data_IF_520675855408
#
_entry.id   IF_520675855408
#
_cell.length_a   1.000
_cell.length_b   1.000
_cell.length_c   1.000
_cell.angle_alpha   90.00
_cell.angle_beta   90.00
_cell.angle_gamma   90.00
#
_symmetry.space_group_name_H-M   'P 1'
#
loop_
_entity.id
_entity.type
_entity.pdbx_description
1 polymer ?
#
# COMPACT_ATOMS: atom_id res chain seq x y z
N UNK A 1 7.69 -2.07 -8.31
CA UNK A 1 8.45 -1.74 -7.41
C UNK A 1 9.04 -0.21 -7.46
N UNK A 2 9.09 0.00 -6.21
CA UNK A 2 9.52 1.83 -6.30
C UNK A 2 10.74 2.16 -7.47
N UNK A 3 10.28 3.19 -8.01
CA UNK A 3 10.99 4.08 -8.87
C UNK A 3 10.56 5.21 -8.92
N UNK A 4 11.36 6.40 -9.29
CA UNK A 4 12.81 7.12 -9.37
C UNK A 4 13.42 6.78 -8.04
N UNK A 5 14.54 7.09 -7.83
CA UNK A 5 15.29 8.11 -6.47
C UNK A 5 14.41 8.47 -5.73
N UNK A 6 13.73 9.29 -5.90
CA UNK A 6 12.36 9.96 -4.89
C UNK A 6 11.90 8.87 -4.32
N UNK A 7 11.10 7.79 -4.81
CA UNK A 7 10.62 7.03 -4.45
C UNK A 7 11.22 5.61 -3.91
N UNK A 8 12.66 6.00 -3.80
CA UNK A 8 12.92 4.92 -2.84
C UNK A 8 14.55 5.64 -2.00
N UNK A 9 13.89 6.53 -1.27
CA UNK A 9 15.07 7.51 -0.68
C UNK A 9 16.25 6.83 0.57
N UNK A 10 16.16 5.92 0.92
CA UNK A 10 17.12 5.10 1.97
C UNK A 10 17.32 6.46 3.10
N UNK A 11 18.93 5.97 3.13
CA UNK A 11 19.35 6.64 4.68
C UNK A 11 18.59 6.80 5.67
N UNK A 12 18.29 7.57 6.54
CA UNK A 12 18.02 7.69 7.90
C UNK A 12 16.38 7.45 7.73
N UNK A 13 15.64 7.90 6.65
CA UNK A 13 14.08 8.03 6.77
C UNK A 13 13.66 6.14 5.92
N UNK A 14 14.78 5.64 5.49
CA UNK A 14 14.96 4.15 4.58
C UNK A 14 13.77 4.61 3.58
N UNK A 15 13.60 3.02 3.06
CA UNK A 15 12.93 2.71 1.64
C UNK A 15 11.21 2.87 1.92
N UNK A 16 10.25 2.54 1.37
CA UNK A 16 8.63 2.69 0.77
C UNK A 16 8.89 1.54 1.20
N UNK A 17 7.21 0.82 1.41
CA UNK A 17 7.39 -0.62 0.97
C UNK A 17 7.57 -1.31 -0.19
N UNK A 18 7.08 -0.36 -1.01
CA UNK A 18 7.40 -1.48 -2.31
C UNK A 18 8.96 -1.00 -3.08
N UNK A 19 9.95 -0.81 -2.43
CA UNK A 19 11.52 -0.87 -2.57
C UNK A 19 11.56 -2.35 -3.09
N UNK A 20 12.51 -2.60 -3.72
CA UNK A 20 12.64 -3.48 -4.89
C UNK A 20 14.00 -4.75 -3.95
N UNK A 21 14.14 -4.34 -2.49
CA UNK A 21 15.27 -5.37 -2.05
C UNK A 21 14.44 -4.96 -0.48
N UNK A 22 15.46 -6.10 0.52
CA UNK A 22 15.08 -5.97 1.78
C UNK A 22 15.15 -4.72 2.51
N UNK A 23 14.13 -4.12 3.21
CA UNK A 23 13.98 -3.23 4.25
C UNK A 23 14.45 -3.67 5.95
N UNK A 24 14.77 -2.65 6.80
CA UNK A 24 14.97 -3.17 8.24
C UNK A 24 13.06 -3.28 9.02
N UNK A 25 12.39 -2.42 8.43
CA UNK A 25 11.40 -2.75 8.97
C UNK A 25 11.25 -1.14 10.17
N UNK A 26 12.24 -0.93 10.70
CA UNK A 26 12.45 0.05 11.75
C UNK A 26 12.32 1.50 11.53
N UNK A 27 12.44 1.83 9.73
CA UNK A 27 12.78 3.31 9.34
C UNK A 27 11.35 4.18 9.24
N UNK A 28 11.03 5.51 9.12
CA UNK A 28 9.67 5.76 9.35
C UNK A 28 9.02 5.96 7.35
N UNK A 29 10.03 5.09 6.65
CA UNK A 29 9.35 5.02 5.55
C UNK A 29 8.77 3.48 5.04
N UNK A 30 9.45 2.77 6.33
CA UNK A 30 9.21 1.29 6.33
C UNK A 30 7.57 0.67 6.03
N UNK A 31 6.99 1.83 6.92
CA UNK A 31 5.34 1.72 6.85
C UNK A 31 4.93 1.97 6.24
N UNK A 32 5.03 3.25 5.09
CA UNK A 32 4.40 4.01 4.24
C UNK A 32 4.50 3.30 2.25
N UNK A 33 3.64 3.33 1.88
CA UNK A 33 3.95 3.69 0.51
C UNK A 33 4.62 4.84 0.02
N UNK A 34 4.86 4.61 -1.02
CA UNK A 34 5.98 6.03 -2.13
C UNK A 34 4.89 6.53 -2.37
N UNK A 35 4.68 7.85 -3.15
CA UNK A 35 3.68 8.94 -4.01
C UNK A 35 4.11 7.60 -5.43
N UNK A 36 4.84 6.93 -5.99
CA UNK A 36 4.94 6.72 -7.09
C UNK A 36 3.97 5.37 -7.03
N UNK A 37 3.88 4.68 -5.70
CA UNK A 37 3.00 3.33 -5.34
C UNK A 37 1.68 3.78 -5.09
N UNK A 38 1.04 4.88 -4.64
CA UNK A 38 0.18 5.71 -4.18
C UNK A 38 -0.76 6.06 -5.99
N UNK A 39 0.28 6.28 -6.53
CA UNK A 39 -0.20 6.61 -7.99
C UNK A 39 -0.52 5.86 -8.62
N UNK A 40 0.09 4.40 -8.53
CA UNK A 40 -0.06 3.00 -9.57
C UNK A 40 -1.19 2.62 -8.71
N UNK A 41 -1.22 2.61 -7.36
CA UNK A 41 -2.27 1.73 -7.07
C UNK A 41 -3.91 2.30 -7.18
N UNK A 42 -3.62 3.73 -7.05
CA UNK A 42 -4.66 4.38 -7.35
C UNK A 42 -5.51 4.43 -8.40
N UNK A 43 -4.46 3.95 -9.58
CA UNK A 43 -4.83 3.72 -10.82
C UNK A 43 -5.77 2.57 -11.44
N UNK A 44 -5.36 1.63 -10.62
CA UNK A 44 -5.78 0.56 -10.69
C UNK A 44 -7.80 0.54 -9.79
N UNK A 45 -7.44 0.98 -8.62
CA UNK A 45 -8.66 1.24 -7.81
C UNK A 45 -9.73 2.12 -8.87
N UNK A 46 -8.84 3.18 -9.54
CA UNK A 46 -9.83 3.82 -10.38
C UNK A 46 -10.45 2.85 -11.80
N UNK A 47 -9.60 2.22 -12.02
CA UNK A 47 -9.90 1.23 -13.18
C UNK A 47 -10.65 0.18 -12.44
N UNK A 48 -10.97 -0.11 -11.51
CA UNK A 48 -11.83 -1.13 -10.64
C UNK A 48 -13.22 -0.47 -10.46
N UNK A 49 -13.60 0.49 -10.01
CA UNK A 49 -14.42 1.40 -9.67
C UNK A 49 -14.91 1.86 -11.25
N UNK A 50 -14.39 2.16 -12.34
CA UNK A 50 -15.03 2.70 -13.69
C UNK A 50 -15.47 0.82 -14.19
N UNK A 51 -15.60 0.11 -13.63
CA UNK A 51 -15.47 -1.07 -14.34
C UNK A 51 -14.50 -1.72 -15.96
N UNK A 52 -13.68 -1.09 -15.37
CA UNK A 52 -12.48 -1.60 -16.24
C UNK A 52 -11.38 -2.41 -15.94
N UNK A 53 -11.89 -2.82 -14.90
CA UNK A 53 -11.01 -4.58 -14.05
C UNK A 53 -12.14 -4.62 -13.55
N UNK A 54 -12.07 -6.17 -12.95
CA UNK A 54 -12.86 -6.78 -11.96
C UNK A 54 -13.02 -6.30 -10.69
N UNK A 55 -14.45 -6.06 -10.66
CA UNK A 55 -14.79 -5.87 -8.55
C UNK A 55 -15.08 -6.62 -8.33
N UNK A 56 -14.12 -6.81 -6.83
CA UNK A 56 -14.55 -7.73 -6.04
C UNK A 56 -14.23 -7.62 -4.76
N UNK A 57 -14.28 -5.51 -4.58
CA UNK A 57 -14.06 -4.96 -3.25
C UNK A 57 -16.05 -5.17 -2.65
N UNK A 58 -15.93 -4.79 -1.78
CA UNK A 58 -17.29 -4.88 -0.84
C UNK A 58 -17.13 -3.53 -0.08
N UNK A 59 -18.23 -3.06 0.40
CA UNK A 59 -18.24 -2.35 1.61
C UNK A 59 -17.65 -2.66 3.18
N UNK A 60 -16.99 -1.75 3.65
CA UNK A 60 -16.43 -2.24 4.60
C UNK A 60 -17.57 -2.83 5.71
N UNK A 61 -17.38 -3.79 6.30
CA UNK A 61 -18.43 -4.57 6.91
C UNK A 61 -18.58 -3.98 8.54
N UNK A 62 -17.29 -3.13 8.92
CA UNK A 62 -16.97 -2.96 10.43
C UNK A 62 -16.10 -4.09 10.57
N UNK A 63 -16.72 -4.26 12.03
CA UNK A 63 -16.63 -5.39 12.98
C UNK A 63 -16.96 -6.67 12.26
N UNK A 64 -16.38 -7.74 12.32
CA UNK A 64 -16.61 -9.20 11.41
C UNK A 64 -16.19 -10.17 12.46
N UNK A 65 -17.44 -10.92 13.07
CA UNK A 65 -17.56 -11.87 13.70
C UNK A 65 -16.93 -13.07 13.21
N UNK A 66 -15.81 -13.56 13.64
CA UNK A 66 -15.11 -14.84 12.88
C UNK A 66 -13.40 -14.69 12.81
N UNK A 67 -13.34 -13.82 12.60
CA UNK A 67 -11.56 -13.30 12.04
C UNK A 67 -11.02 -13.30 13.30
N UNK A 68 -11.16 -13.82 14.58
CA UNK A 68 -10.17 -14.04 15.80
C UNK A 68 -9.81 -12.47 16.12
N UNK A 69 -10.25 -11.92 15.99
CA UNK A 69 -9.87 -10.06 16.46
C UNK A 69 -10.96 -9.54 17.30
N UNK A 70 -10.80 -9.30 18.27
CA UNK A 70 -11.60 -8.47 18.85
C UNK A 70 -11.82 -6.76 18.46
N UNK A 71 -12.62 -6.21 18.15
CA UNK A 71 -13.05 -5.38 17.25
C UNK A 71 -14.14 -4.32 18.27
N UNK A 72 -13.71 -3.20 18.13
CA UNK A 72 -14.82 -2.28 19.20
C UNK A 72 -15.76 -1.36 18.63
#
# INVERSE_FOLDING_TARGET
HDYPSQCRPGGQLGNFIMFASATSGDRPNNSRFSECSVGNISAVLDAVRDGRKRNCLTASAGAFCGNKIVEV
#
